data_IF_277108731806
#
_entry.id   IF_277108731806
#
_cell.length_a   1.000
_cell.length_b   1.000
_cell.length_c   1.000
_cell.angle_alpha   90.00
_cell.angle_beta   90.00
_cell.angle_gamma   90.00
#
_symmetry.space_group_name_H-M   'P 1'
#
loop_
_entity.id
_entity.type
_entity.pdbx_description
1 polymer ?
#
# COMPACT_ATOMS: atom_id res chain seq x y z
N UNK A 1 -13.27 -3.80 7.47
CA UNK A 1 -12.45 -2.93 7.75
C UNK A 1 -11.92 -2.66 9.36
N UNK A 2 -12.31 -2.80 9.79
CA UNK A 2 -12.32 -2.97 11.55
C UNK A 2 -10.63 -3.25 11.67
N UNK A 3 -9.99 -3.90 11.02
CA UNK A 3 -8.40 -4.78 11.36
C UNK A 3 -7.51 -3.40 10.95
N UNK A 4 -7.83 -2.56 9.61
CA UNK A 4 -6.46 -2.15 8.67
C UNK A 4 -6.56 -0.82 9.78
N UNK A 5 -7.20 -0.25 10.35
CA UNK A 5 -7.56 1.08 10.90
C UNK A 5 -6.93 1.29 12.45
N UNK A 6 -6.77 0.12 12.62
CA UNK A 6 -6.39 -0.31 14.01
C UNK A 6 -5.03 -1.02 14.06
N UNK A 7 -4.29 -1.14 12.66
CA UNK A 7 -2.99 -1.87 12.63
C UNK A 7 -1.90 -0.88 12.91
N UNK A 8 -2.00 0.00 13.21
CA UNK A 8 -0.56 1.36 12.82
C UNK A 8 -1.01 2.04 14.30
N UNK A 9 0.00 2.51 14.89
CA UNK A 9 0.00 3.20 16.17
C UNK A 9 1.15 4.28 16.35
N UNK A 10 0.94 5.46 16.89
CA UNK A 10 2.07 6.31 17.02
C UNK A 10 3.67 6.10 16.99
N UNK A 11 4.48 6.34 16.37
CA UNK A 11 5.69 6.05 16.19
C UNK A 11 6.20 5.03 15.32
N UNK A 12 5.05 4.50 14.57
CA UNK A 12 5.35 3.19 13.16
C UNK A 12 5.55 4.11 12.32
N UNK A 13 6.25 3.15 11.54
CA UNK A 13 6.38 4.08 9.47
C UNK A 13 5.87 2.66 8.65
N UNK A 14 4.85 3.77 7.68
CA UNK A 14 4.94 2.15 6.69
C UNK A 14 6.02 2.84 5.14
N UNK A 15 6.60 1.76 5.19
CA UNK A 15 7.19 1.86 3.95
C UNK A 15 6.22 0.66 2.69
N UNK A 16 6.16 1.74 1.90
CA UNK A 16 5.95 0.92 0.49
C UNK A 16 7.40 0.53 -0.85
N UNK A 17 7.38 -0.76 -0.90
CA UNK A 17 8.53 -1.05 -1.49
C UNK A 17 8.41 -1.08 -2.98
N UNK A 18 8.50 -0.25 -3.91
CA UNK A 18 8.10 -0.71 -5.41
C UNK A 18 6.91 -0.76 -6.08
N UNK A 19 6.41 0.23 -5.61
CA UNK A 19 4.89 0.26 -5.88
C UNK A 19 5.12 1.20 -7.23
N UNK A 20 5.62 1.16 -8.83
CA UNK A 20 5.43 1.89 -9.63
C UNK A 20 4.83 0.99 -10.51
N UNK A 21 4.12 2.05 -11.28
CA UNK A 21 3.73 2.02 -12.83
C UNK A 21 4.55 0.43 -13.74
N UNK A 22 5.55 0.99 -13.76
CA UNK A 22 6.54 -0.15 -14.55
C UNK A 22 6.40 -2.22 -14.18
N UNK A 23 6.17 -2.12 -13.10
CA UNK A 23 5.26 -3.66 -11.85
C UNK A 23 4.51 -3.68 -12.45
N UNK A 24 3.35 -2.81 -12.74
CA UNK A 24 1.76 -2.98 -12.61
C UNK A 24 1.62 -3.44 -14.47
N UNK A 25 0.79 -4.84 -14.64
CA UNK A 25 -0.02 -4.87 -15.63
C UNK A 25 0.30 -3.58 -16.83
N UNK A 26 0.94 -3.79 -18.16
CA UNK A 26 1.30 -2.45 -19.11
C UNK A 26 2.37 -1.54 -18.98
N UNK A 27 2.80 -1.99 -17.73
CA UNK A 27 4.31 -1.38 -17.97
C UNK A 27 5.76 -1.93 -18.35
N UNK A 28 6.67 -1.73 -18.03
CA UNK A 28 8.32 -2.00 -18.23
C UNK A 28 8.62 -3.23 -17.88
N UNK A 29 8.13 -3.33 -16.59
CA UNK A 29 8.42 -4.83 -16.44
C UNK A 29 7.54 -5.30 -15.42
N UNK A 30 6.14 -6.03 -16.03
CA UNK A 30 4.83 -6.20 -15.52
C UNK A 30 5.39 -7.63 -14.66
N UNK A 31 4.22 -7.30 -13.26
CA UNK A 31 4.17 -8.53 -12.57
C UNK A 31 2.87 -8.94 -13.11
N UNK A 32 2.39 -10.05 -13.12
CA UNK A 32 0.88 -10.38 -12.85
C UNK A 32 0.50 -10.23 -12.00
N UNK A 33 -0.87 -9.62 -11.75
CA UNK A 33 -1.56 -9.27 -10.82
C UNK A 33 -0.89 -8.22 -10.08
N UNK A 34 0.28 -7.53 -10.19
CA UNK A 34 1.07 -6.37 -9.89
C UNK A 34 0.07 -5.00 -9.30
N UNK A 35 -1.16 -4.51 -9.96
CA UNK A 35 -1.57 -3.64 -9.22
C UNK A 35 -2.67 -4.29 -8.30
N UNK A 36 -3.03 -5.82 -8.55
CA UNK A 36 -4.01 -5.84 -6.94
C UNK A 36 -3.88 -5.36 -5.41
N UNK A 37 -2.42 -5.16 -4.96
CA UNK A 37 -2.25 -4.67 -3.69
C UNK A 37 -2.37 -3.22 -3.82
N UNK A 38 -3.15 -2.24 -4.62
CA UNK A 38 -3.17 -1.37 -4.68
C UNK A 38 -4.47 -0.90 -3.58
N UNK A 39 -5.87 -1.40 -4.12
CA UNK A 39 -7.10 -1.18 -2.77
C UNK A 39 -6.33 -1.13 -1.42
N UNK A 40 -5.58 -2.14 -0.98
CA UNK A 40 -5.02 -2.12 0.30
C UNK A 40 -4.09 -1.25 0.25
N UNK A 41 -3.23 -1.38 0.17
CA UNK A 41 -2.25 -0.12 0.37
C UNK A 41 -2.68 1.60 0.69
N UNK A 42 -3.67 1.49 -0.08
CA UNK A 42 -4.53 2.73 -0.11
C UNK A 42 -4.89 3.04 1.42
N UNK A 43 -6.10 1.86 1.39
CA UNK A 43 -6.42 1.74 2.86
C UNK A 43 -5.43 1.88 3.77
N UNK A 44 -4.28 1.29 3.97
CA UNK A 44 -2.74 1.76 4.99
C UNK A 44 -2.70 2.63 4.94
N UNK A 45 -2.22 3.35 4.03
CA UNK A 45 -1.51 4.35 3.67
C UNK A 45 -2.69 5.66 4.43
N UNK A 46 -4.29 5.48 4.19
CA UNK A 46 -5.30 6.08 5.31
C UNK A 46 -4.84 6.05 6.53
N UNK A 47 -4.71 4.85 6.77
CA UNK A 47 -4.46 4.44 8.05
C UNK A 47 -3.22 5.00 8.98
N UNK A 48 -2.37 4.95 8.28
CA UNK A 48 -1.23 5.65 8.62
C UNK A 48 -0.91 7.37 8.59
N UNK A 49 -1.62 8.02 8.11
CA UNK A 49 -1.62 8.66 8.08
C UNK A 49 -3.27 9.65 8.89
N UNK A 50 -3.63 9.08 9.77
CA UNK A 50 -4.83 9.19 10.63
C UNK A 50 -3.85 9.05 12.27
N UNK A 51 -2.43 8.59 12.25
CA UNK A 51 -1.99 7.95 13.34
C UNK A 51 -0.90 8.96 13.41
N UNK A 52 -0.32 9.63 12.45
CA UNK A 52 0.77 10.89 12.64
C UNK A 52 1.53 10.68 11.37
#
# INVERSE_FOLDING_TARGET
>A
MAAIDNLLKPGDALLLVDVQNDFCPGGALPIADGDAVVPVLNRVIEAAKAKG
#
